data_IF_117896683588
#
_entry.id   IF_117896683588
#
_cell.length_a   1.000
_cell.length_b   1.000
_cell.length_c   1.000
_cell.angle_alpha   90.00
_cell.angle_beta   90.00
_cell.angle_gamma   90.00
#
_symmetry.space_group_name_H-M   'P 1'
#
loop_
_entity.id
_entity.type
_entity.pdbx_description
1 polymer ?
#
# COMPACT_ATOMS: atom_id res chain seq x y z
N UNK A 1 52.56 -71.44 7.29
CA UNK A 1 51.81 -72.13 8.90
C UNK A 1 51.29 -70.89 9.17
N UNK A 2 50.12 -70.39 9.17
CA UNK A 2 48.83 -71.40 9.86
C UNK A 2 49.20 -71.38 11.17
N UNK A 3 48.09 -70.06 11.58
CA UNK A 3 47.94 -70.37 13.44
C UNK A 3 46.09 -68.79 13.84
N UNK A 4 45.49 -69.47 13.31
CA UNK A 4 44.10 -69.07 13.84
C UNK A 4 43.51 -68.18 15.11
N UNK A 5 42.74 -67.05 14.10
CA UNK A 5 42.20 -65.85 14.79
C UNK A 5 40.61 -66.73 15.29
N UNK A 6 40.85 -66.60 16.66
CA UNK A 6 39.85 -67.16 17.79
C UNK A 6 39.02 -66.22 17.56
N UNK A 7 37.65 -66.35 16.89
CA UNK A 7 36.67 -65.71 16.86
C UNK A 7 35.65 -66.02 18.30
N UNK A 8 35.32 -64.91 19.33
CA UNK A 8 34.56 -65.37 20.29
C UNK A 8 33.46 -65.76 20.15
N UNK A 9 32.85 -67.09 20.25
CA UNK A 9 31.38 -67.40 20.90
C UNK A 9 30.74 -66.26 20.95
N UNK A 10 29.26 -66.40 20.18
CA UNK A 10 27.95 -65.75 20.11
C UNK A 10 27.25 -65.99 21.62
N UNK A 11 27.13 -64.82 22.01
CA UNK A 11 26.65 -64.94 23.52
C UNK A 11 24.76 -64.85 23.21
N UNK A 12 24.49 -66.28 23.57
CA UNK A 12 22.98 -66.05 23.18
C UNK A 12 22.45 -65.91 24.90
N UNK A 13 21.11 -65.31 24.86
CA UNK A 13 20.57 -64.57 25.94
C UNK A 13 20.62 -62.86 26.33
N UNK A 14 19.67 -62.68 25.97
CA UNK A 14 18.66 -61.60 26.53
C UNK A 14 17.31 -60.92 25.66
N UNK A 15 16.17 -61.89 25.82
CA UNK A 15 15.12 -61.02 25.61
C UNK A 15 14.91 -60.00 26.41
N UNK A 16 14.73 -59.28 25.80
CA UNK A 16 14.91 -57.31 25.98
C UNK A 16 14.09 -56.68 24.74
N UNK A 17 13.03 -57.32 24.01
CA UNK A 17 12.39 -56.48 23.22
C UNK A 17 10.76 -56.04 23.67
N UNK A 18 11.03 -55.70 24.77
CA UNK A 18 10.11 -54.68 25.60
C UNK A 18 10.36 -53.17 25.70
N UNK A 19 9.32 -52.56 25.12
CA UNK A 19 9.20 -51.24 24.83
C UNK A 19 9.79 -50.20 24.14
N UNK A 20 9.80 -50.23 22.97
CA UNK A 20 9.22 -48.65 22.03
C UNK A 20 8.24 -48.45 21.66
N UNK A 21 6.98 -48.72 23.21
CA UNK A 21 6.16 -47.95 23.16
C UNK A 21 6.22 -46.73 23.66
N UNK A 22 6.02 -46.16 22.36
CA UNK A 22 5.98 -44.35 22.50
C UNK A 22 4.87 -44.20 23.31
N UNK A 23 4.99 -44.39 24.82
CA UNK A 23 4.34 -43.37 26.06
C UNK A 23 4.63 -42.29 25.71
N UNK A 24 4.42 -40.95 24.84
CA UNK A 24 3.99 -39.82 25.05
C UNK A 24 2.54 -40.02 25.03
N UNK A 25 2.52 -39.83 26.49
CA UNK A 25 1.04 -39.23 27.10
C UNK A 25 0.24 -38.71 26.29
N UNK A 26 -0.79 -38.52 25.54
CA UNK A 26 -1.55 -37.90 25.20
C UNK A 26 -1.61 -36.17 25.12
N UNK A 27 -1.22 -36.16 26.61
CA UNK A 27 -1.03 -34.61 27.05
C UNK A 27 0.33 -34.03 26.83
N UNK A 28 1.34 -34.88 26.73
CA UNK A 28 2.54 -34.61 26.05
C UNK A 28 2.63 -34.27 24.70
N UNK A 29 1.84 -35.04 23.86
CA UNK A 29 1.26 -34.68 22.26
C UNK A 29 0.35 -33.52 22.27
N UNK A 30 -0.57 -33.14 22.89
CA UNK A 30 -1.47 -32.31 23.31
C UNK A 30 -0.47 -31.03 23.53
N UNK A 31 0.28 -30.74 24.30
CA UNK A 31 0.64 -29.98 24.69
C UNK A 31 2.11 -29.32 23.94
N UNK A 32 2.47 -30.09 23.22
CA UNK A 32 3.46 -30.16 21.91
C UNK A 32 3.07 -29.47 20.93
N UNK A 33 1.43 -30.15 20.15
CA UNK A 33 0.78 -29.57 19.12
C UNK A 33 0.09 -27.88 19.96
N UNK A 34 -0.35 -27.80 21.17
CA UNK A 34 -0.66 -26.33 21.50
C UNK A 34 0.50 -25.93 21.31
N UNK A 35 1.85 -25.93 21.59
CA UNK A 35 2.52 -24.88 21.77
C UNK A 35 2.60 -24.61 20.08
N UNK A 36 2.94 -25.75 19.38
CA UNK A 36 3.39 -25.43 17.99
C UNK A 36 2.20 -24.65 17.67
N UNK A 37 0.85 -25.07 17.68
CA UNK A 37 -0.43 -24.26 17.20
C UNK A 37 -0.32 -22.80 17.80
N UNK A 38 0.32 -22.56 18.95
CA UNK A 38 0.20 -20.88 19.37
C UNK A 38 1.11 -20.46 18.82
N UNK A 39 2.43 -21.15 18.63
CA UNK A 39 3.88 -20.83 18.08
C UNK A 39 2.81 -19.93 16.42
N UNK A 40 2.51 -20.79 15.58
CA UNK A 40 1.58 -20.91 14.49
C UNK A 40 0.63 -19.67 14.35
N UNK A 41 -0.47 -19.51 15.67
CA UNK A 41 -1.07 -18.60 15.71
C UNK A 41 -0.47 -17.51 15.74
N UNK A 42 0.32 -17.36 16.42
CA UNK A 42 1.31 -15.85 16.65
C UNK A 42 1.92 -15.81 15.34
N UNK A 43 2.11 -16.63 14.21
CA UNK A 43 3.03 -16.28 13.20
C UNK A 43 1.85 -16.13 12.20
N UNK A 44 0.45 -15.97 12.42
CA UNK A 44 -0.43 -16.14 11.16
C UNK A 44 -1.56 -15.33 11.52
N UNK A 45 -1.78 -14.63 12.57
CA UNK A 45 -2.65 -12.80 13.01
C UNK A 45 -1.57 -12.38 13.74
N UNK A 46 -1.21 -11.12 13.21
CA UNK A 46 -0.67 -10.30 13.84
C UNK A 46 -1.88 -9.37 14.61
N UNK A 47 -1.70 -9.28 15.95
CA UNK A 47 -2.73 -8.53 16.47
C UNK A 47 -2.65 -6.92 15.65
N UNK A 48 -2.28 -6.30 15.11
CA UNK A 48 -2.68 -5.07 13.92
C UNK A 48 -3.68 -5.49 12.91
N UNK A 49 -2.99 -7.04 12.37
CA UNK A 49 -4.64 -6.75 11.28
C UNK A 49 -6.17 -6.65 11.97
N UNK A 50 -6.19 -6.82 13.49
CA UNK A 50 -7.82 -6.84 14.27
C UNK A 50 -7.82 -5.23 14.64
N UNK A 51 -6.85 -4.44 14.36
CA UNK A 51 -7.10 -2.59 14.80
C UNK A 51 -8.08 -2.55 13.28
N UNK A 52 -8.29 -0.80 13.53
CA UNK A 52 -9.35 -0.14 12.70
C UNK A 52 -8.33 -0.19 11.41
N UNK A 53 -8.36 0.50 10.37
CA UNK A 53 -7.44 0.78 9.11
C UNK A 53 -6.85 2.33 9.23
N UNK A 54 -7.45 2.76 9.78
CA UNK A 54 -6.67 4.50 10.65
C UNK A 54 -5.55 3.28 11.58
N UNK A 55 -5.97 3.17 12.44
CA UNK A 55 -4.68 2.69 12.98
C UNK A 55 -3.24 1.80 12.44
N UNK A 56 -3.68 0.76 11.64
CA UNK A 56 -2.67 -0.09 11.31
C UNK A 56 -2.51 0.91 9.89
N UNK A 57 -2.80 2.31 9.50
CA UNK A 57 -2.22 3.32 8.13
C UNK A 57 -1.22 4.39 9.49
N UNK A 58 -1.85 3.87 10.68
CA UNK A 58 -0.73 5.15 11.90
C UNK A 58 0.68 4.57 11.55
N UNK A 59 0.10 2.94 12.34
CA UNK A 59 1.33 2.39 12.43
C UNK A 59 2.15 2.40 11.62
N UNK A 60 1.92 2.06 10.15
CA UNK A 60 2.89 1.74 8.94
C UNK A 60 3.04 3.50 8.58
N UNK A 61 2.96 4.67 8.99
CA UNK A 61 3.21 5.76 8.98
C UNK A 61 4.57 6.14 9.71
N UNK A 62 3.86 6.03 11.08
CA UNK A 62 5.43 5.88 12.59
C UNK A 62 6.53 4.79 11.40
N UNK A 63 6.31 3.83 11.38
CA UNK A 63 7.43 3.20 10.85
C UNK A 63 8.23 3.79 10.08
N UNK A 64 7.36 4.24 9.06
CA UNK A 64 8.35 5.22 7.93
C UNK A 64 9.16 6.09 8.37
N UNK A 65 8.45 6.69 9.37
CA UNK A 65 8.84 8.22 9.75
C UNK A 65 9.76 7.74 10.84
N UNK A 66 10.05 6.89 11.35
CA UNK A 66 11.43 6.51 11.87
C UNK A 66 12.61 5.76 11.60
N UNK A 67 12.43 5.00 10.05
CA UNK A 67 12.97 4.88 8.97
C UNK A 67 13.95 5.75 8.21
N UNK A 68 12.72 7.51 8.95
CA UNK A 68 13.55 8.66 7.98
C UNK A 68 14.58 9.44 9.21
N UNK A 69 14.29 9.38 10.12
CA UNK A 69 14.38 9.54 11.52
C UNK A 69 15.87 9.26 11.78
N UNK A 70 16.25 8.02 11.71
CA UNK A 70 17.21 6.84 11.48
C UNK A 70 18.34 7.30 10.40
N UNK A 71 18.37 8.24 9.26
CA UNK A 71 18.46 8.08 7.76
C UNK A 71 18.78 6.91 7.74
N UNK A 72 17.97 5.90 7.67
CA UNK A 72 17.91 4.39 7.07
C UNK A 72 17.15 4.18 5.97
N UNK A 73 16.42 5.38 5.62
CA UNK A 73 15.30 5.42 4.55
C UNK A 73 15.89 5.11 3.54
N UNK A 74 17.33 5.27 2.86
CA UNK A 74 18.02 5.17 1.16
C UNK A 74 17.51 3.48 0.95
N UNK A 75 18.03 3.07 1.57
CA UNK A 75 18.20 1.33 1.79
C UNK A 75 16.81 0.02 1.61
N UNK A 76 15.88 1.28 3.01
CA UNK A 76 14.63 0.40 3.92
C UNK A 76 13.69 0.25 2.57
N UNK A 77 13.65 -0.07 1.14
CA UNK A 77 12.48 -0.06 0.26
C UNK A 77 11.55 -1.12 0.50
N UNK A 78 12.51 -2.28 0.91
CA UNK A 78 12.32 -3.83 1.07
C UNK A 78 11.10 -3.46 2.57
N UNK A 79 11.83 -3.44 3.37
CA UNK A 79 11.29 -3.34 4.89
C UNK A 79 9.97 -2.78 4.50
N UNK A 80 10.04 -1.51 3.87
CA UNK A 80 8.78 -0.50 4.28
C UNK A 80 7.65 -1.25 3.09
N UNK A 81 8.21 -1.87 2.11
CA UNK A 81 7.07 -2.81 1.27
C UNK A 81 6.92 -4.06 2.43
N UNK A 82 7.50 -4.26 2.82
CA UNK A 82 6.70 -5.69 3.77
C UNK A 82 5.68 -5.65 5.00
N UNK A 83 6.48 -3.93 5.59
CA UNK A 83 5.60 -3.35 6.55
C UNK A 83 4.42 -3.13 6.35
N UNK A 84 4.05 -2.52 4.71
CA UNK A 84 2.66 -2.14 4.53
C UNK A 84 2.17 -3.97 3.82
N UNK A 85 2.64 -4.90 3.63
CA UNK A 85 2.23 -6.23 3.10
C UNK A 85 1.65 -6.62 4.40
N UNK A 86 2.07 -6.39 5.39
CA UNK A 86 1.89 -7.08 7.29
C UNK A 86 0.70 -6.78 7.65
N UNK A 87 0.75 -5.43 6.77
CA UNK A 87 -0.38 -4.32 7.99
C UNK A 87 -1.78 -4.38 6.86
N UNK A 88 -1.74 -5.12 5.67
CA UNK A 88 -2.78 -4.93 5.09
C UNK A 88 -3.01 -3.45 4.57
N UNK A 89 -2.15 -2.74 3.81
CA UNK A 89 -2.13 -1.31 3.79
C UNK A 89 -1.10 -0.73 2.45
N UNK A 90 -0.87 -1.63 1.11
CA UNK A 90 -0.05 -1.73 0.62
C UNK A 90 -0.28 -0.85 -0.37
N UNK A 91 -1.86 -0.71 -0.85
CA UNK A 91 -2.01 0.51 -1.98
C UNK A 91 -1.95 1.82 -1.05
N UNK A 92 -1.87 2.16 -0.03
CA UNK A 92 -2.10 3.63 0.53
C UNK A 92 -0.39 3.91 1.12
N UNK A 93 0.60 2.97 0.58
CA UNK A 93 2.19 3.47 0.60
C UNK A 93 2.24 4.37 -0.03
N UNK A 94 2.30 4.58 -1.32
CA UNK A 94 2.61 5.88 -2.10
C UNK A 94 2.63 7.35 -1.41
N UNK A 95 0.88 7.23 -0.89
CA UNK A 95 0.34 8.00 0.16
C UNK A 95 1.48 8.79 0.92
N UNK A 96 1.81 7.81 1.84
CA UNK A 96 2.39 7.78 2.84
C UNK A 96 3.82 8.55 2.86
N UNK A 97 4.36 7.79 1.64
CA UNK A 97 5.53 8.10 1.26
C UNK A 97 5.59 9.57 0.65
N UNK A 98 4.68 10.01 -0.02
CA UNK A 98 4.69 11.18 -0.38
C UNK A 98 4.65 12.42 0.39
N UNK A 99 4.24 12.16 1.59
CA UNK A 99 4.18 13.18 2.83
C UNK A 99 5.54 12.75 3.53
N UNK A 100 6.27 11.75 3.59
CA UNK A 100 7.02 12.15 4.46
C UNK A 100 8.30 12.16 3.85
N UNK A 101 8.31 11.89 2.36
CA UNK A 101 10.03 12.23 1.65
C UNK A 101 9.87 13.26 0.21
N UNK A 102 8.50 13.82 0.11
CA UNK A 102 8.64 14.91 -1.02
C UNK A 102 8.26 16.18 -0.17
N UNK A 103 9.13 17.48 -0.89
CA UNK A 103 8.86 19.05 -0.16
C UNK A 103 8.70 19.42 -1.95
N UNK A 104 9.09 20.75 -1.61
CA UNK A 104 9.32 21.52 -2.58
C UNK A 104 10.19 21.29 -3.52
N UNK A 105 11.03 20.11 -3.26
CA UNK A 105 12.35 19.84 -3.97
C UNK A 105 11.64 18.20 -4.85
N UNK A 106 10.71 17.76 -4.93
CA UNK A 106 9.79 16.78 -5.23
C UNK A 106 10.41 15.92 -6.48
N UNK A 107 10.90 17.23 -7.25
CA UNK A 107 11.62 16.76 -8.79
C UNK A 107 12.88 15.34 -8.30
N UNK A 108 13.62 16.31 -7.26
CA UNK A 108 14.93 15.56 -6.97
C UNK A 108 14.63 14.35 -6.38
N UNK A 109 13.67 14.34 -5.52
CA UNK A 109 13.52 13.25 -4.39
C UNK A 109 12.35 11.83 -5.62
N UNK A 110 11.68 12.19 -6.83
CA UNK A 110 11.63 11.36 -7.29
C UNK A 110 12.47 10.38 -7.63
N UNK A 111 13.48 11.32 -7.85
CA UNK A 111 14.97 10.10 -8.80
C UNK A 111 15.52 9.79 -7.41
N UNK A 112 15.53 10.27 -6.18
CA UNK A 112 16.49 9.70 -5.11
C UNK A 112 15.62 8.41 -4.46
N UNK A 113 13.81 8.76 -4.48
CA UNK A 113 13.03 7.55 -3.88
C UNK A 113 12.30 6.52 -5.22
N UNK A 114 12.84 6.99 -6.27
CA UNK A 114 12.28 5.84 -7.46
C UNK A 114 12.03 4.46 -6.84
N UNK A 115 13.10 4.00 -6.69
CA UNK A 115 12.84 3.04 -5.91
C UNK A 115 11.89 2.41 -4.52
N UNK A 116 11.86 3.15 -3.56
CA UNK A 116 10.57 3.26 -2.91
C UNK A 116 9.14 3.09 -3.02
N UNK A 117 8.92 3.86 -4.73
CA UNK A 117 7.97 3.94 -5.18
C UNK A 117 7.31 2.81 -5.83
N UNK A 118 8.49 2.66 -6.97
CA UNK A 118 7.66 1.64 -7.70
C UNK A 118 7.81 -0.24 -7.41
N UNK A 119 8.18 0.18 -6.15
CA UNK A 119 7.41 -1.37 -5.30
C UNK A 119 6.08 -1.74 -4.77
N UNK A 120 5.49 -0.38 -4.92
CA UNK A 120 3.99 -0.30 -4.73
C UNK A 120 3.18 0.10 -6.22
N UNK A 121 3.80 0.69 -7.20
CA UNK A 121 3.03 1.90 -7.80
C UNK A 121 3.39 0.69 -9.44
N UNK A 122 4.62 -0.33 -9.07
CA UNK A 122 4.36 -1.54 -10.46
C UNK A 122 3.09 -2.49 -10.75
N UNK A 123 2.55 -2.26 -11.22
CA UNK A 123 1.56 -2.86 -11.90
C UNK A 123 0.25 -3.01 -10.64
N UNK A 124 -0.20 -1.52 -10.16
CA UNK A 124 -0.52 -1.29 -9.39
C UNK A 124 -1.83 -0.17 -9.47
N UNK A 125 -2.62 0.08 -9.89
CA UNK A 125 -3.72 1.01 -10.44
C UNK A 125 -4.13 1.86 -9.21
N UNK A 126 -4.27 0.93 -8.07
CA UNK A 126 -4.98 1.62 -6.58
C UNK A 126 -3.70 2.60 -6.13
N UNK A 127 -2.67 2.03 -5.91
CA UNK A 127 -1.35 2.49 -5.12
C UNK A 127 -1.28 3.75 -6.10
N UNK A 128 -1.27 3.93 -7.81
CA UNK A 128 -0.76 5.42 -8.61
C UNK A 128 -1.82 5.72 -8.04
N UNK A 129 -3.19 5.58 -7.72
CA UNK A 129 -4.48 6.78 -7.46
C UNK A 129 -4.00 7.52 -6.03
N UNK A 130 -3.58 6.69 -5.27
CA UNK A 130 -3.33 7.22 -3.95
C UNK A 130 -1.39 8.12 -4.26
N UNK A 131 -0.92 7.70 -5.25
CA UNK A 131 0.49 8.36 -5.23
C UNK A 131 -0.02 9.84 -5.66
N UNK A 132 -1.04 10.14 -6.92
CA UNK A 132 -1.59 11.52 -7.38
C UNK A 132 -2.32 11.84 -6.13
N UNK A 133 -3.19 11.23 -5.22
CA UNK A 133 -3.47 12.09 -3.87
C UNK A 133 -2.53 12.60 -3.13
N UNK A 134 -1.04 11.98 -2.68
CA UNK A 134 -0.30 12.25 -2.02
C UNK A 134 0.22 13.41 -2.75
N UNK A 135 0.90 13.35 -4.07
CA UNK A 135 1.00 14.62 -4.89
C UNK A 135 0.52 15.99 -5.03
N UNK A 136 -0.64 15.62 -4.64
CA UNK A 136 -2.27 16.66 -4.36
C UNK A 136 -1.81 17.72 -3.21
N UNK A 137 -1.43 16.46 -2.06
CA UNK A 137 -0.93 16.55 -0.94
C UNK A 137 0.34 17.92 -0.55
N UNK A 138 1.09 17.10 -1.20
CA UNK A 138 2.36 17.94 -1.72
C UNK A 138 2.10 19.35 -2.07
N UNK A 139 1.76 19.46 -3.13
CA UNK A 139 1.65 20.65 -4.04
C UNK A 139 0.78 21.65 -2.98
N UNK A 140 0.08 21.05 -1.94
CA UNK A 140 -1.21 22.18 -1.27
C UNK A 140 -0.02 22.83 -0.28
N UNK A 141 0.81 21.68 0.74
CA UNK A 141 2.27 21.94 1.22
C UNK A 141 2.99 23.26 0.76
N UNK A 142 3.51 22.63 -0.21
CA UNK A 142 4.29 24.01 -1.34
C UNK A 142 3.64 24.71 -2.51
N UNK A 143 2.86 25.32 -2.11
CA UNK A 143 1.87 25.46 -3.59
C UNK A 143 2.34 26.61 -4.28
N UNK A 144 2.93 27.77 -3.44
CA UNK A 144 3.73 28.98 -4.03
C UNK A 144 4.86 28.35 -5.06
N UNK A 145 5.52 27.55 -4.33
CA UNK A 145 6.82 26.67 -5.39
C UNK A 145 6.25 25.73 -6.36
N UNK A 146 5.42 25.03 -5.76
CA UNK A 146 4.88 23.16 -6.60
C UNK A 146 4.07 23.62 -7.59
N UNK A 147 2.95 24.65 -7.53
CA UNK A 147 1.83 24.83 -8.36
C UNK A 147 2.46 25.35 -9.90
N UNK A 148 3.20 25.96 -10.14
CA UNK A 148 3.38 26.60 -11.46
C UNK A 148 4.27 25.32 -11.93
N UNK A 149 4.96 24.06 -11.19
CA UNK A 149 5.62 22.94 -11.40
C UNK A 149 4.71 21.82 -11.79
N UNK A 150 3.51 21.97 -11.63
CA UNK A 150 2.71 20.69 -11.57
C UNK A 150 2.94 19.77 -13.20
N UNK A 151 2.78 20.00 -14.03
CA UNK A 151 3.06 19.10 -15.95
C UNK A 151 3.78 19.21 -15.41
N UNK A 152 5.65 19.66 -14.99
CA UNK A 152 6.39 18.77 -15.34
C UNK A 152 7.24 17.87 -14.18
N UNK A 153 6.44 17.95 -13.25
CA UNK A 153 6.33 17.24 -11.87
C UNK A 153 5.76 15.83 -12.36
N UNK A 154 4.75 15.82 -12.84
CA UNK A 154 3.63 14.53 -13.73
C UNK A 154 4.20 13.95 -14.91
N UNK A 155 5.12 15.10 -15.36
CA UNK A 155 5.97 13.94 -16.16
C UNK A 155 7.25 13.68 -15.73
N UNK A 156 7.79 13.55 -14.73
CA UNK A 156 8.55 13.44 -13.91
C UNK A 156 7.93 12.13 -12.99
N UNK A 157 6.69 12.10 -13.09
CA UNK A 157 6.55 10.78 -11.96
C UNK A 157 6.06 9.90 -13.55
N UNK A 158 5.75 10.28 -14.91
CA UNK A 158 4.90 9.63 -15.73
C UNK A 158 6.73 8.63 -16.77
N UNK A 159 7.64 9.55 -16.41
CA UNK A 159 8.79 9.41 -17.55
C UNK A 159 9.99 8.66 -16.39
N UNK A 160 9.61 8.47 -14.71
CA UNK A 160 9.68 7.41 -13.79
C UNK A 160 9.10 5.97 -13.76
N UNK A 161 7.86 5.88 -14.42
CA UNK A 161 7.54 4.45 -14.64
C UNK A 161 6.51 4.60 -13.26
N UNK A 162 6.43 5.56 -12.35
CA UNK A 162 5.50 5.60 -11.19
C UNK A 162 3.98 5.83 -11.46
N UNK A 163 3.37 6.49 -12.49
CA UNK A 163 2.19 6.68 -12.92
C UNK A 163 2.01 6.10 -14.43
N UNK A 164 0.90 5.48 -14.71
CA UNK A 164 0.51 4.82 -15.89
C UNK A 164 -0.17 5.88 -16.52
N UNK A 165 -0.47 5.99 -18.01
CA UNK A 165 -1.25 7.43 -18.82
C UNK A 165 -2.64 7.24 -18.40
N UNK A 166 -3.09 5.73 -17.89
CA UNK A 166 -4.34 5.50 -18.22
C UNK A 166 -4.99 5.83 -17.00
N UNK A 167 -3.88 6.11 -15.34
CA UNK A 167 -4.57 6.28 -14.79
C UNK A 167 -4.44 7.75 -13.97
N UNK A 168 -3.62 8.71 -14.96
CA UNK A 168 -3.11 10.06 -15.04
C UNK A 168 -4.20 10.69 -15.87
N UNK A 169 -5.25 10.14 -16.91
CA UNK A 169 -6.17 10.55 -18.01
C UNK A 169 -7.45 10.39 -17.14
N UNK A 170 -7.56 9.39 -16.22
CA UNK A 170 -8.71 9.21 -15.69
C UNK A 170 -8.79 10.02 -14.51
N UNK A 171 -7.54 10.22 -13.69
CA UNK A 171 -7.59 11.09 -12.81
C UNK A 171 -7.78 12.81 -13.51
N UNK A 172 -7.38 13.04 -14.65
CA UNK A 172 -7.75 14.53 -15.11
C UNK A 172 -9.14 14.68 -15.25
N UNK A 173 -9.83 13.60 -15.71
CA UNK A 173 -11.52 13.67 -16.06
C UNK A 173 -12.01 14.06 -14.78
N UNK A 174 -12.11 14.14 -13.55
CA UNK A 174 -12.62 14.13 -12.31
C UNK A 174 -12.05 14.53 -11.25
N UNK A 175 -12.66 16.19 -11.02
CA UNK A 175 -11.65 16.77 -9.58
C UNK A 175 -12.35 16.17 -8.55
N UNK A 176 -11.71 16.27 -7.65
CA UNK A 176 -11.77 15.24 -6.34
C UNK A 176 -11.54 16.31 -5.50
N UNK A 177 -12.41 15.97 -4.01
CA UNK A 177 -12.27 16.70 -2.65
C UNK A 177 -11.65 15.98 -1.83
N UNK A 178 -11.10 14.71 -2.17
CA UNK A 178 -11.03 14.02 -1.02
C UNK A 178 -9.33 14.59 -0.39
N UNK A 179 -8.54 14.75 -1.18
CA UNK A 179 -6.89 15.21 -0.52
C UNK A 179 -7.13 16.65 -0.18
N UNK A 180 -7.37 17.26 -0.89
CA UNK A 180 -7.38 19.26 -1.20
C UNK A 180 -8.95 19.47 -1.39
N UNK A 181 -8.42 20.84 -1.00
CA UNK A 181 -10.02 21.55 -1.30
C UNK A 181 -10.36 21.76 -2.87
N UNK A 182 -11.56 21.70 -3.10
CA UNK A 182 -11.94 21.30 -4.49
C UNK A 182 -11.38 22.77 -5.50
N UNK A 183 -11.37 23.86 -5.35
CA UNK A 183 -10.79 24.97 -5.47
C UNK A 183 -9.18 24.98 -5.86
N UNK A 184 -8.71 24.39 -4.53
CA UNK A 184 -7.16 23.57 -5.17
C UNK A 184 -7.02 22.41 -6.16
N UNK A 185 -7.82 21.56 -5.75
CA UNK A 185 -7.78 20.81 -7.10
C UNK A 185 -7.87 20.93 -8.66
N UNK A 186 -9.08 21.79 -8.79
CA UNK A 186 -9.38 22.39 -9.79
C UNK A 186 -7.98 23.15 -10.47
N UNK A 187 -7.48 24.17 -9.58
CA UNK A 187 -6.17 24.65 -10.17
C UNK A 187 -5.18 23.58 -10.41
N UNK A 188 -4.67 22.86 -9.18
CA UNK A 188 -4.10 21.41 -9.66
C UNK A 188 -3.86 21.01 -11.16
N UNK A 189 -5.43 20.70 -11.83
CA UNK A 189 -5.75 19.72 -12.81
C UNK A 189 -5.88 21.47 -14.27
N UNK A 190 -5.86 22.40 -13.66
CA UNK A 190 -5.73 23.54 -14.53
C UNK A 190 -4.69 23.70 -15.07
N UNK A 191 -3.39 23.55 -14.10
CA UNK A 191 -1.85 23.20 -14.04
C UNK A 191 -1.55 22.26 -15.27
N UNK A 192 -1.89 21.05 -14.62
CA UNK A 192 -1.77 19.86 -15.29
C UNK A 192 -2.27 19.94 -16.75
N UNK A 193 -3.28 20.50 -17.38
CA UNK A 193 -3.93 20.55 -18.53
C UNK A 193 -3.09 20.23 -19.73
N UNK A 194 -1.59 21.44 -19.83
CA UNK A 194 -0.61 21.09 -20.97
C UNK A 194 -0.13 20.06 -20.88
N UNK A 195 0.04 19.12 -19.66
CA UNK A 195 0.91 17.61 -19.90
C UNK A 195 -0.34 16.57 -20.12
N UNK A 196 -1.60 16.40 -19.82
CA UNK A 196 -2.50 15.55 -19.98
C UNK A 196 -2.85 15.60 -21.52
N UNK A 197 -3.13 17.10 -22.27
CA UNK A 197 -3.17 17.09 -23.51
C UNK A 197 -2.01 16.18 -24.16
N UNK A 198 -0.93 16.51 -23.60
CA UNK A 198 0.22 15.97 -24.68
C UNK A 198 0.03 14.49 -24.30
N UNK A 199 -0.03 13.68 -23.10
CA UNK A 199 -0.63 12.41 -23.21
C UNK A 199 -1.44 12.06 -24.01
N UNK A 200 -2.91 12.58 -24.25
CA UNK A 200 -3.93 12.66 -25.47
C UNK A 200 -3.72 12.80 -27.07
N UNK A 201 -2.45 13.61 -27.12
CA UNK A 201 -2.02 13.45 -28.23
C UNK A 201 -1.23 12.43 -29.24
N UNK A 202 -0.29 11.89 -27.89
CA UNK A 202 0.04 10.75 -28.56
C UNK A 202 -0.32 9.51 -28.15
N UNK A 203 -1.42 9.45 -27.37
CA UNK A 203 -2.53 8.25 -27.61
C UNK A 203 -2.96 8.18 -29.27
N UNK A 204 -3.59 9.24 -29.80
CA UNK A 204 -3.56 9.38 -31.56
C UNK A 204 -3.16 8.97 -32.43
N UNK A 205 -1.56 8.01 -31.78
CA UNK A 205 -1.02 7.42 -32.96
C UNK A 205 -0.97 5.77 -32.89
N UNK A 206 -1.56 5.57 -31.41
CA UNK A 206 -2.02 4.24 -31.17
C UNK A 206 -2.96 4.00 -30.70
N UNK A 207 -4.59 3.37 -31.78
CA UNK A 207 -5.24 3.21 -31.72
C UNK A 207 -6.06 1.90 -30.41
N UNK A 208 -6.71 2.40 -29.33
CA UNK A 208 -7.66 1.86 -29.13
C UNK A 208 -7.85 0.83 -28.01
N UNK A 209 -8.29 1.72 -26.44
CA UNK A 209 -8.81 0.63 -25.61
C UNK A 209 -9.92 1.18 -24.61
N UNK A 210 -11.54 1.06 -24.97
CA UNK A 210 -12.32 1.54 -24.31
C UNK A 210 -12.13 0.99 -22.66
N UNK A 211 -12.08 1.61 -21.59
CA UNK A 211 -12.05 1.57 -20.15
C UNK A 211 -13.24 1.50 -19.07
N UNK A 212 -13.73 0.26 -19.10
CA UNK A 212 -14.66 0.58 -17.81
C UNK A 212 -14.55 1.27 -16.54
N UNK A 213 -15.32 1.78 -15.98
CA UNK A 213 -15.24 2.93 -15.00
C UNK A 213 -15.66 2.04 -13.64
N UNK A 214 -14.78 1.47 -13.46
CA UNK A 214 -14.92 0.93 -12.24
C UNK A 214 -15.24 1.78 -10.69
N UNK A 215 -16.54 2.11 -10.23
CA UNK A 215 -17.00 2.86 -9.08
C UNK A 215 -16.78 1.80 -8.18
N UNK A 216 -15.46 1.91 -7.47
CA UNK A 216 -14.99 1.61 -6.29
C UNK A 216 -15.35 2.37 -4.96
N UNK A 217 -16.68 2.65 -4.83
CA UNK A 217 -16.89 3.49 -3.73
C UNK A 217 -17.53 2.35 -2.72
N UNK A 218 -16.33 2.12 -1.96
CA UNK A 218 -16.09 1.36 -0.54
C UNK A 218 -15.21 2.49 0.41
N UNK A 219 -15.83 3.83 0.39
CA UNK A 219 -14.99 5.03 1.16
C UNK A 219 -15.09 4.03 2.23
N UNK A 220 -13.70 4.33 2.21
CA UNK A 220 -13.11 5.01 3.20
C UNK A 220 -11.87 5.73 3.45
N UNK A 221 -12.49 6.83 3.82
CA UNK A 221 -12.03 8.11 3.72
C UNK A 221 -10.61 8.41 4.34
N UNK A 222 -9.40 8.36 3.99
CA UNK A 222 -8.67 8.44 5.06
C UNK A 222 -8.43 10.22 4.74
N UNK A 223 -9.03 11.10 5.71
CA UNK A 223 -8.72 12.56 5.80
C UNK A 223 -7.59 12.96 6.18
N UNK A 224 -6.55 13.26 5.81
CA UNK A 224 -5.23 13.46 6.73
C UNK A 224 -5.44 14.93 6.86
N UNK A 225 -5.50 15.08 8.30
CA UNK A 225 -5.88 16.55 9.07
C UNK A 225 -4.33 17.39 9.01
N UNK A 226 -3.63 18.25 8.09
CA UNK A 226 -2.97 19.05 8.01
C UNK A 226 -2.43 19.72 9.20
N UNK A 227 -3.35 19.71 10.57
CA UNK A 227 -2.89 20.61 11.47
C UNK A 227 -2.28 19.97 12.92
N UNK A 228 -1.32 19.63 13.02
CA UNK A 228 -0.11 19.33 13.90
C UNK A 228 -0.32 17.72 14.24
N UNK A 229 0.06 17.03 13.42
CA UNK A 229 1.11 15.28 14.09
C UNK A 229 -0.40 14.61 14.62
N UNK A 230 -1.44 14.91 14.73
CA UNK A 230 -2.79 13.73 14.55
C UNK A 230 -4.11 13.48 13.98
N UNK A 231 -4.08 12.34 14.13
CA UNK A 231 -5.34 11.82 12.65
C UNK A 231 -6.58 12.04 13.47
N UNK A 232 -7.22 12.35 12.34
CA UNK A 232 -8.93 12.21 12.90
C UNK A 232 -9.73 11.74 11.99
N UNK A 233 -10.48 10.51 11.75
CA UNK A 233 -11.38 9.71 10.98
C UNK A 233 -13.14 10.12 11.26
N UNK A 234 -13.08 11.36 9.95
CA UNK A 234 -14.90 11.56 10.31
C UNK A 234 -15.35 10.61 9.10
N UNK A 235 -16.46 9.66 9.19
CA UNK A 235 -17.25 9.00 8.46
C UNK A 235 -18.51 9.95 8.16
N UNK A 236 -18.49 10.35 6.96
CA UNK A 236 -20.07 11.02 6.18
C UNK A 236 -20.56 10.09 5.80
N UNK A 237 -21.72 10.51 6.20
CA UNK A 237 -23.14 9.63 5.67
C UNK A 237 -23.49 10.23 4.06
N UNK A 238 -23.18 8.90 3.41
CA UNK A 238 -24.17 9.30 2.04
C UNK A 238 -25.04 10.64 1.64
N UNK A 239 -24.75 11.21 1.41
CA UNK A 239 -26.29 12.54 0.50
C UNK A 239 -26.94 11.22 -0.20
N UNK A 240 -28.08 11.73 0.14
CA UNK A 240 -29.69 10.82 -0.71
C UNK A 240 -29.61 12.00 -1.62
N UNK A 241 -29.01 10.95 -3.13
CA UNK A 241 -29.83 12.02 -4.45
C UNK A 241 -31.41 11.73 -3.82
N UNK A 242 -32.04 13.20 -3.52
CA UNK A 242 -33.46 13.39 -3.92
C UNK A 242 -33.59 13.33 -5.18
N UNK A 243 -33.92 12.12 -5.71
CA UNK A 243 -35.11 11.60 -7.43
C UNK A 243 -35.92 12.95 -7.47
N UNK A 244 -35.60 13.58 -8.03
CA UNK A 244 -36.91 14.49 -8.40
C UNK A 244 -38.05 13.73 -8.96
N UNK A 245 -38.90 13.25 -7.85
CA UNK A 245 -40.17 12.51 -8.59
C UNK A 245 -40.81 13.66 -9.68
N UNK A 246 -41.39 13.13 -10.72
CA UNK A 246 -42.30 13.14 -11.27
C UNK A 246 -42.99 14.71 -11.62
N UNK A 247 -42.70 15.15 -12.47
CA UNK A 247 -43.62 16.38 -13.10
C UNK A 247 -44.77 15.70 -13.64
N UNK A 248 -45.63 15.72 -12.98
CA UNK A 248 -47.12 15.11 -13.73
C UNK A 248 -47.44 16.15 -14.32
N UNK A 249 -47.41 15.73 -15.31
CA UNK A 249 -47.98 15.94 -17.05
C UNK A 249 -49.21 15.42 -17.25
N UNK A 250 -50.58 15.93 -16.35
CA UNK A 250 -51.60 15.53 -17.14
C UNK A 250 -52.55 16.15 -16.44
N UNK A 251 -53.08 17.15 -16.33
CA UNK A 251 -54.49 18.13 -15.71
C UNK A 251 -54.38 19.47 -16.24
N UNK A 252 -55.58 18.88 -18.22
CA UNK A 252 -56.44 19.81 -18.54
C UNK A 252 -57.77 19.58 -17.24
#
# INVERSE_FOLDING_TARGET
NHNDIDAPEAVDGNEDDEDWAEETTEEAQRRRMEEISDHAKNLTLSDDLEKTLEDRVNIFYNFVKEKKENCTIDTADKDILAEAERLDVRAMGPLILSELLFSENIRDQIKKYKRHFLRFCHNDKKAQKYLLGGFECVVKLHQTQLLPRVPIILKDLYDADLLEEDVILTWAEKVSKKYVSKDLAKEIHAKAAPFVKWLKEAEEESEGSEQEVEEDDENVEVVYSSSARELKVETVKPEKTEEEDDLDIDAI
#
